data_IF_425713202503
#
_entry.id   IF_425713202503
#
_cell.length_a   1.000
_cell.length_b   1.000
_cell.length_c   1.000
_cell.angle_alpha   90.00
_cell.angle_beta   90.00
_cell.angle_gamma   90.00
#
_symmetry.space_group_name_H-M   'P 1'
#
loop_
_entity.id
_entity.type
_entity.pdbx_description
1 polymer ?
#
# COMPACT_ATOMS: atom_id res chain seq x y z
N UNK A 1 26.47 -5.19 22.97
CA UNK A 1 25.67 -4.46 22.78
C UNK A 1 24.44 -5.08 22.84
N UNK A 2 23.62 -4.31 23.41
CA UNK A 2 22.04 -4.39 23.46
C UNK A 2 21.19 -3.52 22.28
N UNK A 3 20.78 -4.21 21.44
CA UNK A 3 20.24 -3.36 20.75
C UNK A 3 18.24 -3.08 21.62
N UNK A 4 17.91 -1.63 21.00
CA UNK A 4 16.44 -1.53 21.41
C UNK A 4 15.86 -2.80 20.51
N UNK A 5 14.37 -3.38 21.25
CA UNK A 5 13.42 -4.41 21.08
C UNK A 5 12.52 -3.26 20.11
N UNK A 6 12.13 -1.99 20.27
CA UNK A 6 11.22 -1.39 19.86
C UNK A 6 12.05 -0.32 19.11
N UNK A 7 11.14 0.11 17.92
CA UNK A 7 12.01 0.80 16.94
C UNK A 7 11.73 2.34 17.24
N UNK A 8 12.29 3.24 16.99
CA UNK A 8 12.31 4.46 17.16
C UNK A 8 11.39 5.12 16.10
N UNK A 9 9.70 5.15 15.95
CA UNK A 9 9.24 5.83 14.86
C UNK A 9 9.30 7.19 15.06
N UNK A 10 9.27 8.06 15.80
CA UNK A 10 9.25 9.28 16.66
C UNK A 10 10.63 10.07 15.18
N UNK A 11 11.50 9.49 15.08
CA UNK A 11 13.07 10.12 14.34
C UNK A 11 12.14 10.42 12.64
N UNK A 12 11.08 9.50 12.44
CA UNK A 12 10.25 9.47 10.83
C UNK A 12 9.66 10.56 11.40
N UNK A 13 8.26 10.57 11.67
CA UNK A 13 7.51 11.43 12.55
C UNK A 13 6.90 11.43 13.56
N UNK A 14 7.32 12.79 14.20
CA UNK A 14 7.45 12.87 15.77
C UNK A 14 5.69 12.83 15.84
N UNK A 15 5.61 12.60 16.90
CA UNK A 15 4.39 12.49 17.57
C UNK A 15 3.11 11.36 17.53
N UNK A 16 3.22 10.15 16.53
CA UNK A 16 2.95 9.13 15.91
C UNK A 16 1.67 8.90 15.24
N UNK A 17 0.54 8.79 15.19
CA UNK A 17 -0.67 8.98 14.52
C UNK A 17 -1.42 10.59 14.74
N UNK A 18 -0.59 11.32 15.77
CA UNK A 18 -0.94 12.82 15.71
C UNK A 18 0.29 13.50 15.49
N UNK A 19 1.18 13.10 14.79
CA UNK A 19 2.29 13.54 14.24
C UNK A 19 1.44 14.76 13.28
N UNK A 20 1.85 16.10 13.33
CA UNK A 20 1.64 17.70 12.19
C UNK A 20 1.89 17.43 11.14
N UNK A 21 3.22 16.52 10.90
CA UNK A 21 4.43 16.43 9.59
C UNK A 21 3.56 15.13 9.27
N UNK A 22 3.13 13.86 9.70
CA UNK A 22 2.58 13.20 8.77
C UNK A 22 1.37 13.40 8.53
N UNK A 23 0.43 14.50 8.98
CA UNK A 23 -1.11 15.08 8.53
C UNK A 23 -0.62 16.02 7.12
N UNK A 24 0.42 16.87 7.49
CA UNK A 24 0.75 17.75 6.28
C UNK A 24 0.90 16.86 5.33
N UNK A 25 1.92 16.15 5.52
CA UNK A 25 2.30 14.92 4.15
C UNK A 25 1.27 14.39 3.50
N UNK A 26 0.49 13.77 4.01
CA UNK A 26 -0.97 12.99 3.57
C UNK A 26 -1.51 14.73 3.07
N UNK A 27 -1.61 15.65 3.49
CA UNK A 27 -2.50 16.32 2.45
C UNK A 27 -1.89 16.81 1.03
N UNK A 28 -0.28 16.64 1.54
CA UNK A 28 0.18 17.00 -0.14
C UNK A 28 0.34 15.81 -0.98
N UNK A 29 -0.10 14.51 -0.41
CA UNK A 29 -0.03 13.23 -1.25
C UNK A 29 -1.68 13.78 -1.95
N UNK A 30 -2.58 13.94 -1.47
CA UNK A 30 -3.91 14.48 -1.73
C UNK A 30 -4.07 15.26 -3.16
N UNK A 31 -3.41 16.82 -2.65
CA UNK A 31 -3.12 17.25 -3.44
C UNK A 31 -2.44 17.23 -4.71
N UNK A 32 -1.45 16.62 -4.67
CA UNK A 32 -0.78 15.86 -5.34
C UNK A 32 -1.86 15.01 -6.29
N UNK A 33 -2.34 13.82 -5.62
CA UNK A 33 -3.33 12.41 -6.67
C UNK A 33 -4.35 13.75 -7.47
N UNK A 34 -4.74 14.65 -6.90
CA UNK A 34 -5.49 15.25 -7.75
C UNK A 34 -5.09 16.11 -9.07
N UNK A 35 -3.92 16.63 -8.37
CA UNK A 35 -2.95 17.49 -9.82
C UNK A 35 -2.85 15.92 -10.54
N UNK A 36 -2.49 15.27 -10.33
CA UNK A 36 -1.94 14.13 -11.63
C UNK A 36 -3.24 13.70 -12.26
N UNK A 37 -4.16 13.35 -11.72
CA UNK A 37 -5.67 13.26 -12.24
C UNK A 37 -5.81 14.10 -13.29
N UNK A 38 -5.79 15.09 -12.89
CA UNK A 38 -5.87 16.68 -13.87
C UNK A 38 -4.67 16.78 -15.17
N UNK A 39 -3.89 16.19 -14.64
CA UNK A 39 -2.46 16.37 -15.79
C UNK A 39 -2.56 15.15 -17.26
N UNK A 40 -2.93 14.46 -16.38
CA UNK A 40 -3.08 12.97 -16.88
C UNK A 40 -4.72 12.97 -17.91
N UNK A 41 -5.73 13.52 -17.62
CA UNK A 41 -6.94 13.82 -18.39
C UNK A 41 -6.84 15.12 -18.79
N UNK A 42 -6.03 15.95 -18.79
CA UNK A 42 -5.88 16.95 -20.15
C UNK A 42 -4.78 16.40 -20.84
N UNK A 43 -3.74 15.79 -20.73
CA UNK A 43 -2.61 15.42 -21.65
C UNK A 43 -3.46 14.51 -22.86
N UNK A 44 -2.86 15.24 -24.09
CA UNK A 44 -3.44 14.42 -25.24
C UNK A 44 -1.71 13.85 -25.62
N UNK A 45 -1.81 12.45 -26.52
CA UNK A 45 -0.90 11.61 -26.92
C UNK A 45 -0.36 12.40 -27.95
N UNK A 46 1.17 13.17 -28.22
CA UNK A 46 1.54 13.38 -29.38
C UNK A 46 2.91 13.26 -28.89
N UNK A 47 3.65 13.15 -29.86
CA UNK A 47 5.23 13.25 -29.81
C UNK A 47 6.19 14.34 -29.53
N UNK A 48 4.97 15.90 -29.70
CA UNK A 48 5.96 16.84 -28.95
C UNK A 48 5.51 16.86 -27.74
N UNK A 49 4.72 16.35 -27.12
CA UNK A 49 4.61 16.10 -25.55
C UNK A 49 5.57 15.15 -24.92
N UNK A 50 6.48 14.39 -25.12
CA UNK A 50 7.22 13.64 -24.47
C UNK A 50 7.77 14.58 -22.98
N UNK A 51 8.11 15.89 -22.94
CA UNK A 51 8.42 16.72 -22.05
C UNK A 51 7.20 16.63 -20.78
N UNK A 52 6.06 17.16 -20.88
CA UNK A 52 4.52 17.25 -20.10
C UNK A 52 4.66 15.40 -19.75
N UNK A 53 4.41 14.44 -20.42
CA UNK A 53 4.30 13.29 -19.88
C UNK A 53 5.94 12.63 -19.48
N UNK A 54 6.80 12.96 -19.10
CA UNK A 54 7.94 13.34 -18.22
C UNK A 54 7.25 13.48 -16.86
N UNK A 55 7.05 14.78 -17.01
CA UNK A 55 6.29 15.60 -15.54
C UNK A 55 5.67 14.95 -14.83
N UNK A 56 4.50 14.17 -15.72
CA UNK A 56 3.20 13.65 -15.47
C UNK A 56 4.22 12.13 -14.58
N UNK A 57 4.60 11.35 -14.91
CA UNK A 57 5.52 10.30 -14.53
C UNK A 57 6.16 10.72 -13.28
N UNK A 58 7.06 11.30 -13.53
CA UNK A 58 7.50 12.35 -12.32
C UNK A 58 7.26 12.70 -10.72
N UNK A 59 5.36 13.15 -11.41
CA UNK A 59 4.91 13.16 -10.28
C UNK A 59 4.15 11.64 -10.08
N UNK A 60 3.53 11.00 -10.85
CA UNK A 60 3.56 9.59 -9.83
C UNK A 60 4.54 9.28 -9.40
N UNK A 61 5.45 9.10 -10.39
CA UNK A 61 6.89 8.61 -8.79
C UNK A 61 6.63 9.21 -7.30
N UNK A 62 6.68 10.52 -7.29
CA UNK A 62 6.44 11.27 -5.99
C UNK A 62 5.06 10.81 -5.48
N UNK A 63 3.98 10.65 -5.82
CA UNK A 63 3.11 10.32 -5.21
C UNK A 63 2.82 8.63 -4.70
N UNK A 64 3.85 7.76 -5.50
CA UNK A 64 4.18 6.48 -4.85
C UNK A 64 4.99 6.32 -4.03
N UNK A 65 6.32 6.92 -3.97
CA UNK A 65 7.37 7.33 -3.02
C UNK A 65 6.40 7.77 -1.86
N UNK A 66 5.69 8.96 -1.79
CA UNK A 66 5.14 9.62 -0.64
C UNK A 66 4.33 8.51 -0.20
N UNK A 67 3.08 7.97 -1.07
CA UNK A 67 2.22 7.25 -0.50
C UNK A 67 2.97 5.54 0.24
N UNK A 68 4.05 5.16 -0.34
CA UNK A 68 4.76 3.88 0.43
C UNK A 68 5.29 4.30 2.06
N UNK A 69 5.87 5.55 2.27
CA UNK A 69 6.58 6.03 3.07
C UNK A 69 5.59 6.11 4.14
N UNK A 70 3.86 6.96 3.95
CA UNK A 70 3.29 6.99 4.86
C UNK A 70 2.60 5.87 5.23
N UNK A 71 2.47 4.96 4.36
CA UNK A 71 1.65 3.13 4.19
C UNK A 71 2.58 2.33 5.56
N UNK A 72 3.87 2.57 4.98
CA UNK A 72 4.75 1.92 5.87
C UNK A 72 5.18 2.55 7.48
N UNK A 73 4.87 3.37 7.60
CA UNK A 73 4.89 4.71 8.52
C UNK A 73 3.56 4.15 9.77
N UNK A 74 2.38 4.41 8.87
CA UNK A 74 0.99 3.89 9.81
C UNK A 74 0.74 2.42 9.74
N UNK A 75 1.38 1.67 9.19
CA UNK A 75 1.43 0.33 9.58
C UNK A 75 2.19 -0.59 10.36
N UNK A 76 3.86 0.55 11.04
CA UNK A 76 4.59 0.18 11.84
C UNK A 76 3.66 0.79 12.97
N UNK A 77 2.88 2.00 13.23
CA UNK A 77 2.34 2.39 14.36
C UNK A 77 1.48 1.17 15.03
N UNK A 78 0.14 0.58 13.66
CA UNK A 78 -0.72 -0.14 14.10
C UNK A 78 0.20 -1.62 14.21
N UNK A 79 1.12 -2.13 14.02
CA UNK A 79 1.77 -3.26 14.54
C UNK A 79 2.59 -3.07 15.67
N UNK A 80 3.21 -2.00 16.40
CA UNK A 80 2.82 -1.72 17.95
C UNK A 80 1.92 -1.20 18.57
N UNK A 81 0.50 -0.54 18.12
CA UNK A 81 -0.29 -0.80 18.94
C UNK A 81 -1.46 -1.34 18.01
N UNK A 82 -2.22 -2.22 17.86
CA UNK A 82 -2.98 -2.22 17.04
C UNK A 82 -4.35 -2.00 17.02
N UNK A 83 -4.73 -1.14 18.66
CA UNK A 83 -5.45 -0.43 19.28
C UNK A 83 -5.64 0.85 18.42
N UNK A 84 -4.53 1.64 17.99
CA UNK A 84 -4.89 2.79 18.01
C UNK A 84 -6.33 3.70 16.82
N UNK A 85 -6.84 3.85 17.38
CA UNK A 85 -7.99 4.63 16.57
C UNK A 85 -7.43 5.70 15.77
N UNK A 86 -6.32 6.28 16.17
CA UNK A 86 -5.87 7.37 15.16
C UNK A 86 -5.05 6.95 13.99
N UNK A 87 -4.38 6.05 13.97
CA UNK A 87 -3.41 5.44 13.20
C UNK A 87 -4.35 4.29 12.03
N UNK A 88 -5.84 3.92 12.35
CA UNK A 88 -6.87 3.25 11.35
C UNK A 88 -7.43 4.17 10.46
N UNK A 89 -7.62 5.62 11.38
CA UNK A 89 -8.26 6.60 10.67
C UNK A 89 -7.63 6.91 9.39
N UNK A 90 -5.91 7.24 10.19
CA UNK A 90 -4.73 7.62 8.83
C UNK A 90 -4.91 7.11 7.74
N UNK A 91 -5.09 5.43 8.20
CA UNK A 91 -4.68 4.75 7.17
C UNK A 91 -6.36 4.71 5.96
N UNK A 92 -6.90 4.65 7.08
CA UNK A 92 -8.68 4.93 6.13
C UNK A 92 -7.94 6.18 4.96
N UNK A 93 -7.93 7.27 5.49
CA UNK A 93 -7.47 8.29 4.73
C UNK A 93 -6.50 8.29 3.64
N UNK A 94 -5.51 7.14 3.97
CA UNK A 94 -4.51 7.50 3.18
C UNK A 94 -4.98 6.45 1.53
N UNK A 95 -5.57 5.08 2.28
CA UNK A 95 -6.19 4.17 1.11
C UNK A 95 -7.22 4.77 0.28
N UNK A 96 -7.96 5.96 0.72
CA UNK A 96 -9.09 6.97 0.09
C UNK A 96 -8.85 7.23 -1.01
N UNK A 97 -7.60 7.73 -1.30
CA UNK A 97 -6.60 8.26 -1.95
C UNK A 97 -6.77 7.21 -3.80
N UNK A 98 -6.23 6.07 -3.17
CA UNK A 98 -6.01 5.00 -4.45
C UNK A 98 -7.41 4.90 -5.65
N UNK A 99 -8.19 5.06 -5.47
CA UNK A 99 -9.67 5.30 -6.41
C UNK A 99 -9.14 5.75 -7.26
N UNK A 100 -8.64 7.27 -7.21
CA UNK A 100 -8.34 8.19 -7.94
C UNK A 100 -7.14 8.34 -9.06
N UNK A 101 -6.01 7.68 -7.74
CA UNK A 101 -5.23 7.60 -8.67
C UNK A 101 -5.02 6.42 -9.86
N UNK A 102 -5.83 5.12 -9.21
CA UNK A 102 -5.76 4.41 -10.15
C UNK A 102 -7.02 4.50 -11.22
N UNK A 103 -7.44 5.38 -11.41
CA UNK A 103 -8.55 5.88 -12.47
C UNK A 103 -7.46 6.58 -13.57
N UNK A 104 -6.47 7.59 -12.91
CA UNK A 104 -5.81 8.49 -13.67
C UNK A 104 -4.74 7.75 -14.37
N UNK A 105 -4.36 6.11 -13.83
CA UNK A 105 -3.13 5.52 -14.32
C UNK A 105 -4.24 4.51 -15.58
N UNK A 106 -5.53 4.10 -15.02
CA UNK A 106 -6.48 3.43 -16.25
C UNK A 106 -6.49 4.33 -17.98
N UNK A 107 -6.72 6.15 -16.98
CA UNK A 107 -7.03 6.92 -18.41
C UNK A 107 -5.45 6.90 -18.81
N UNK A 108 -4.63 7.19 -18.40
CA UNK A 108 -3.08 7.31 -19.21
C UNK A 108 -2.72 5.82 -19.85
N UNK A 109 -2.99 4.43 -19.29
CA UNK A 109 -2.42 3.20 -19.93
C UNK A 109 -3.61 3.50 -21.55
N UNK A 110 -4.78 3.92 -21.35
CA UNK A 110 -5.69 3.74 -22.41
C UNK A 110 -5.37 4.94 -23.39
N UNK A 111 -4.81 5.98 -22.89
CA UNK A 111 -3.84 7.27 -23.79
C UNK A 111 -2.70 6.53 -24.33
N UNK A 112 -2.15 5.77 -23.93
CA UNK A 112 -0.74 4.84 -24.57
C UNK A 112 -1.06 4.01 -25.58
N UNK A 113 -2.31 3.14 -25.32
CA UNK A 113 -2.97 2.28 -26.41
C UNK A 113 -3.56 2.49 -27.62
N UNK A 114 -3.73 4.08 -27.90
CA UNK A 114 -4.13 4.84 -28.86
C UNK A 114 -3.15 5.62 -29.49
N UNK A 115 -2.03 5.79 -29.04
CA UNK A 115 -0.70 6.09 -29.85
C UNK A 115 -0.55 4.87 -30.60
N UNK A 116 -0.26 5.72 -32.32
CA UNK A 116 0.37 4.69 -33.49
C UNK A 116 1.09 4.11 -33.01
N UNK A 117 1.64 3.20 -33.23
CA UNK A 117 3.40 2.51 -33.24
C UNK A 117 4.69 3.38 -33.72
N UNK A 118 4.25 4.34 -34.88
CA UNK A 118 5.18 5.11 -35.17
C UNK A 118 5.60 6.22 -34.22
N UNK A 119 4.06 7.38 -33.97
CA UNK A 119 4.33 8.02 -32.91
C UNK A 119 5.02 7.54 -31.24
N UNK A 120 4.57 6.44 -31.04
CA UNK A 120 4.77 5.93 -30.05
C UNK A 120 6.56 5.54 -29.68
N UNK A 121 7.11 4.96 -30.68
CA UNK A 121 8.34 4.63 -30.60
C UNK A 121 9.11 6.22 -31.40
N UNK A 122 8.51 7.15 -31.52
CA UNK A 122 9.05 8.21 -31.86
C UNK A 122 9.28 8.95 -30.09
N UNK A 123 7.67 8.96 -29.77
CA UNK A 123 8.18 9.08 -27.99
C UNK A 123 8.96 8.18 -27.17
N UNK A 124 9.17 7.53 -27.43
CA UNK A 124 9.82 6.83 -26.51
C UNK A 124 11.89 6.91 -26.62
N UNK A 125 12.14 7.65 -28.23
CA UNK A 125 13.42 8.03 -28.28
C UNK A 125 13.85 9.26 -27.26
N UNK A 126 12.55 9.83 -26.92
CA UNK A 126 13.22 11.08 -25.81
C UNK A 126 14.08 10.08 -24.92
N UNK A 127 15.24 10.97 -24.45
CA UNK A 127 16.06 10.78 -23.70
C UNK A 127 15.65 10.59 -21.92
N UNK A 128 14.99 10.47 -21.52
CA UNK A 128 14.01 10.37 -20.49
C UNK A 128 13.18 9.52 -20.16
N UNK A 129 12.93 8.56 -21.60
CA UNK A 129 11.70 7.04 -21.31
C UNK A 129 13.54 5.96 -21.88
N UNK A 130 14.49 6.50 -21.71
CA UNK A 130 15.63 5.33 -22.23
C UNK A 130 15.24 4.12 -20.87
N UNK A 131 15.46 4.47 -19.67
CA UNK A 131 15.17 3.65 -18.81
C UNK A 131 14.46 2.79 -18.51
N UNK A 132 13.06 3.06 -19.00
CA UNK A 132 11.75 2.89 -18.43
C UNK A 132 10.95 2.29 -19.74
N UNK A 133 11.44 2.31 -21.01
CA UNK A 133 10.63 2.15 -21.88
C UNK A 133 10.25 0.80 -22.13
N UNK A 134 10.37 -0.10 -21.11
CA UNK A 134 9.88 -1.23 -21.35
C UNK A 134 9.16 -1.48 -20.08
N UNK A 135 8.59 -0.60 -19.06
CA UNK A 135 7.37 -0.44 -18.52
C UNK A 135 6.50 0.49 -19.07
N UNK A 136 6.63 1.58 -19.73
CA UNK A 136 6.04 1.73 -20.77
C UNK A 136 5.27 1.17 -21.94
N UNK A 137 6.09 0.22 -22.25
CA UNK A 137 5.46 -0.72 -23.36
C UNK A 137 4.63 -1.78 -22.75
N UNK A 138 5.29 -1.66 -21.34
CA UNK A 138 4.10 -3.15 -20.42
C UNK A 138 2.61 -2.59 -20.23
N UNK A 139 2.65 -0.82 -19.86
CA UNK A 139 1.68 -0.23 -19.52
C UNK A 139 0.81 0.26 -21.00
N UNK A 140 1.40 0.23 -21.87
CA UNK A 140 0.47 0.40 -23.15
C UNK A 140 -0.19 -0.38 -23.54
N UNK A 141 0.82 -1.79 -23.50
CA UNK A 141 -0.24 -3.09 -23.82
C UNK A 141 -1.05 -3.50 -22.97
N UNK A 142 -1.09 -3.49 -22.03
CA UNK A 142 -2.20 -3.52 -20.74
C UNK A 142 -3.21 -2.71 -21.21
N UNK A 143 -2.83 -1.19 -21.49
CA UNK A 143 -3.93 -0.49 -21.61
C UNK A 143 -5.07 -0.91 -22.67
N UNK A 144 -4.69 -1.83 -23.49
CA UNK A 144 -5.46 -2.11 -24.88
C UNK A 144 -6.17 -3.30 -24.38
N UNK A 145 -5.82 -3.90 -23.11
CA UNK A 145 -6.84 -4.70 -22.62
C UNK A 145 -7.67 -4.38 -21.39
N UNK A 146 -7.96 -2.82 -20.74
CA UNK A 146 -8.68 -2.39 -19.79
C UNK A 146 -10.38 -2.43 -20.75
N UNK A 147 -10.91 -2.65 -19.81
CA UNK A 147 -12.45 -2.50 -19.66
C UNK A 147 -13.03 -1.21 -19.98
N UNK A 148 -14.37 -0.86 -20.32
CA UNK A 148 -14.53 0.66 -20.60
C UNK A 148 -14.31 1.46 -19.02
N UNK A 149 -13.88 2.99 -19.13
CA UNK A 149 -13.43 3.43 -18.31
C UNK A 149 -14.63 3.89 -16.94
N UNK A 150 -15.66 3.63 -17.77
CA UNK A 150 -16.94 3.48 -16.55
C UNK A 150 -16.76 2.51 -15.70
N UNK A 151 -16.41 0.93 -16.19
CA UNK A 151 -16.55 0.13 -15.79
C UNK A 151 -15.00 -0.30 -14.84
N UNK A 152 -14.52 0.33 -15.07
CA UNK A 152 -12.52 0.21 -14.81
C UNK A 152 -13.00 1.30 -13.43
N UNK A 153 -13.83 2.31 -13.47
CA UNK A 153 -13.86 3.05 -12.59
C UNK A 153 -14.75 2.60 -11.15
N UNK A 154 -16.03 1.67 -11.37
CA UNK A 154 -16.54 0.85 -10.69
C UNK A 154 -15.80 0.04 -10.04
N UNK A 155 -15.04 -1.08 -10.68
CA UNK A 155 -14.04 -2.05 -10.13
C UNK A 155 -13.19 -1.23 -9.60
N UNK A 156 -12.41 -0.06 -9.34
CA UNK A 156 -11.74 0.22 -8.61
C UNK A 156 -12.01 1.29 -7.26
N UNK A 157 -13.58 1.39 -7.13
CA UNK A 157 -13.86 1.50 -6.39
C UNK A 157 -14.53 0.87 -5.59
N UNK A 158 -15.12 -0.10 -5.87
CA UNK A 158 -15.65 -1.35 -5.18
C UNK A 158 -14.26 -1.91 -4.70
N UNK A 159 -12.97 -2.33 -5.03
CA UNK A 159 -11.91 -2.63 -4.73
C UNK A 159 -11.52 -1.92 -3.29
N UNK A 160 -11.64 -1.03 -2.91
CA UNK A 160 -11.67 -0.35 -1.28
C UNK A 160 -12.17 -1.17 -0.46
N UNK A 161 -13.49 -1.37 -0.73
CA UNK A 161 -14.36 -1.80 0.55
C UNK A 161 -14.78 -3.67 0.45
N UNK A 162 -13.97 -4.02 -0.84
CA UNK A 162 -14.45 -5.35 -0.94
C UNK A 162 -12.46 -5.74 -0.73
N UNK A 163 -12.00 -5.85 -1.74
CA UNK A 163 -10.83 -6.89 -1.69
C UNK A 163 -9.61 -6.19 -0.53
N UNK A 164 -9.65 -4.58 -0.76
CA UNK A 164 -8.93 -4.08 0.23
C UNK A 164 -9.32 -4.69 2.12
N UNK A 165 -10.22 -4.19 2.08
CA UNK A 165 -11.11 -4.26 3.46
C UNK A 165 -11.14 -5.68 4.02
N UNK A 166 -11.38 -6.49 3.13
CA UNK A 166 -10.57 -7.94 3.58
C UNK A 166 -9.70 -8.72 4.54
N UNK A 167 -8.26 -7.88 3.77
CA UNK A 167 -7.44 -8.38 4.37
C UNK A 167 -7.06 -7.35 5.67
N UNK A 168 -7.96 -6.31 5.93
CA UNK A 168 -7.76 -5.29 7.42
C UNK A 168 -8.62 -6.07 8.02
N UNK A 169 -9.84 -6.92 7.69
CA UNK A 169 -10.63 -7.28 8.66
C UNK A 169 -9.94 -9.00 9.01
N UNK A 170 -9.25 -9.00 8.51
CA UNK A 170 -8.45 -10.63 8.79
C UNK A 170 -7.43 -10.06 9.78
N UNK A 171 -6.67 -9.22 9.29
CA UNK A 171 -5.87 -8.55 10.19
C UNK A 171 -6.48 -8.25 11.48
N UNK A 172 -7.66 -7.60 11.81
CA UNK A 172 -8.21 -7.53 13.04
C UNK A 172 -8.64 -8.81 13.66
N UNK A 173 -9.26 -9.58 13.33
CA UNK A 173 -9.49 -11.05 13.50
C UNK A 173 -8.54 -11.13 14.26
N UNK A 174 -6.91 -11.93 13.59
CA UNK A 174 -6.14 -12.16 14.11
C UNK A 174 -5.38 -11.51 14.83
N UNK A 175 -5.61 -10.61 14.90
CA UNK A 175 -4.55 -9.44 16.17
C UNK A 175 -5.82 -9.30 17.23
N UNK A 176 -7.07 -9.87 17.50
CA UNK A 176 -7.87 -10.06 18.72
C UNK A 176 -7.69 -11.20 19.12
N UNK A 177 -7.34 -12.40 18.40
CA UNK A 177 -6.89 -14.03 19.03
C UNK A 177 -5.63 -13.37 20.08
N UNK A 178 -6.22 -14.00 21.21
CA UNK A 178 -5.62 -14.52 22.47
C UNK A 178 -5.42 -15.74 23.16
N UNK A 179 -4.59 -16.34 23.02
CA UNK A 179 -3.73 -17.61 23.43
C UNK A 179 -3.35 -18.02 25.05
N UNK A 180 -4.20 -18.09 25.88
CA UNK A 180 -3.70 -18.82 27.35
C UNK A 180 -2.70 -19.24 27.22
N UNK A 181 -1.93 -19.09 27.83
CA UNK A 181 0.02 -19.93 28.04
C UNK A 181 0.13 -20.02 29.33
N UNK A 182 0.53 -20.91 29.99
CA UNK A 182 1.28 -21.08 31.45
C UNK A 182 2.81 -21.41 31.12
N UNK A 183 3.02 -19.95 32.04
CA UNK A 183 4.55 -19.83 31.99
C UNK A 183 5.04 -19.80 33.56
N UNK A 184 6.10 -20.23 33.75
CA UNK A 184 6.82 -20.37 35.21
C UNK A 184 5.53 -20.03 36.30
N UNK A 185 4.52 -21.04 36.34
CA UNK A 185 3.27 -21.10 37.13
C UNK A 185 2.17 -19.81 36.93
N UNK A 186 2.12 -19.17 35.91
CA UNK A 186 1.72 -18.22 35.54
C UNK A 186 0.89 -18.05 34.14
N UNK A 187 -0.48 -18.23 34.24
CA UNK A 187 -1.18 -17.96 32.86
C UNK A 187 -0.65 -16.77 32.30
N UNK A 188 -0.48 -16.38 30.91
CA UNK A 188 -0.20 -15.38 30.58
C UNK A 188 -1.24 -15.61 28.82
N UNK A 189 -1.09 -14.38 28.49
CA UNK A 189 -1.92 -14.41 27.33
C UNK A 189 -1.13 -14.01 26.16
N UNK A 190 -0.73 -14.90 24.89
CA UNK A 190 -0.12 -14.71 23.96
C UNK A 190 -1.14 -14.48 23.01
N UNK A 191 -0.50 -13.35 21.92
CA UNK A 191 -0.91 -12.77 20.77
C UNK A 191 -0.66 -14.58 19.90
N UNK A 192 -1.75 -14.40 18.75
CA UNK A 192 -1.67 -15.78 17.76
C UNK A 192 0.32 -15.27 16.99
N UNK A 193 0.68 -14.34 16.53
CA UNK A 193 2.40 -14.66 16.22
C UNK A 193 3.33 -15.01 17.26
N UNK A 194 3.03 -14.40 18.62
CA UNK A 194 3.74 -14.83 19.78
C UNK A 194 3.49 -16.34 19.76
N UNK A 195 2.39 -16.91 20.00
CA UNK A 195 1.93 -18.63 20.06
C UNK A 195 2.96 -19.16 19.22
N UNK A 196 2.24 -18.41 17.85
CA UNK A 196 2.93 -19.48 16.59
C UNK A 196 4.61 -19.42 16.32
N UNK A 197 5.23 -18.44 17.20
CA UNK A 197 6.95 -18.20 17.03
C UNK A 197 7.25 -19.21 18.20
N UNK A 198 6.61 -19.09 18.92
CA UNK A 198 6.93 -20.10 20.45
C UNK A 198 6.87 -21.30 19.99
N UNK A 199 5.91 -21.84 19.65
CA UNK A 199 5.55 -23.47 19.03
C UNK A 199 6.59 -23.56 17.74
N UNK A 200 6.84 -22.78 16.82
CA UNK A 200 8.06 -22.97 15.87
C UNK A 200 9.76 -23.33 16.63
N UNK A 201 9.70 -22.26 17.57
CA UNK A 201 11.29 -22.40 17.83
C UNK A 201 11.54 -22.45 19.52
N UNK A 202 10.31 -22.84 20.05
CA UNK A 202 11.32 -23.31 22.10
C UNK A 202 11.63 -24.82 21.67
N UNK A 203 12.72 -24.37 22.56
CA UNK A 203 13.63 -25.50 22.55
C UNK A 203 12.93 -26.95 23.04
N UNK A 204 11.66 -26.75 24.77
CA UNK A 204 10.97 -27.49 24.80
C UNK A 204 10.19 -28.19 23.83
N UNK A 205 10.04 -28.95 23.71
CA UNK A 205 9.47 -30.14 22.54
C UNK A 205 7.59 -30.49 23.65
N UNK A 206 7.33 -29.98 24.87
CA UNK A 206 6.58 -30.11 25.49
C UNK A 206 5.61 -29.11 25.32
N UNK A 207 6.66 -27.45 25.48
CA UNK A 207 5.94 -26.09 25.14
C UNK A 207 5.12 -26.20 23.53
N UNK A 208 6.05 -26.62 22.61
CA UNK A 208 5.30 -26.87 21.05
C UNK A 208 4.42 -27.62 20.94
N UNK A 209 4.33 -29.19 21.61
CA UNK A 209 2.82 -29.53 21.79
C UNK A 209 1.96 -28.62 22.13
N UNK A 210 1.69 -28.12 23.22
CA UNK A 210 0.92 -27.76 23.99
C UNK A 210 0.12 -26.12 22.85
N UNK A 211 1.28 -25.95 22.36
CA UNK A 211 0.73 -24.57 21.75
C UNK A 211 0.20 -25.27 20.30
N UNK A 212 0.62 -25.95 19.63
CA UNK A 212 0.23 -26.83 18.86
C UNK A 212 -1.54 -26.88 18.88
N UNK A 213 -0.94 -27.88 20.31
CA UNK A 213 -2.96 -28.38 20.30
C UNK A 213 -3.75 -27.22 20.78
N UNK A 214 -3.33 -26.25 21.40
CA UNK A 214 -4.24 -24.63 21.66
C UNK A 214 -4.46 -24.39 20.46
N UNK A 215 -3.25 -23.77 19.38
CA UNK A 215 -3.61 -23.16 17.96
C UNK A 215 -4.29 -23.97 16.84
N UNK A 216 -4.73 -24.95 17.36
CA UNK A 216 -5.95 -25.99 16.58
C UNK A 216 -7.11 -25.33 17.16
N UNK A 217 -7.32 -24.57 17.20
CA UNK A 217 -9.07 -24.04 18.01
C UNK A 217 -9.28 -23.37 16.43
N UNK A 218 -9.56 -24.04 15.47
CA UNK A 218 -10.54 -23.11 14.05
C UNK A 218 -10.75 -24.62 13.00
N UNK A 219 -10.30 -25.60 13.07
CA UNK A 219 -10.62 -27.18 13.01
C UNK A 219 -11.65 -27.83 13.29
N UNK A 220 -13.05 -27.14 13.66
CA UNK A 220 -13.43 -27.88 14.35
C UNK A 220 -15.00 -27.64 13.52
#
# INVERSE_FOLDING_TARGET
MSYSLNWDLDSIFPGGSHSDALNQRMKQLEDQTNEYYQRVTKWSPSSDKAEQLNAILQLQETITNGFTQCNSYITALLSANVNDSDAKILSGKLYALLPRLQSAETVLSKKFAEISDNDWNQMLSHGSFETIAFRLNEIRRDGSQLLSEAEENIINTLSLDGLNAWSSHYDTIVASISIPFEQDGQVVELSAGQAFNKMMGDPDPKVRETLFAKCKIGRA
#
